data_IF_912241851471
#
_entry.id   IF_912241851471
#
_cell.length_a   1.000
_cell.length_b   1.000
_cell.length_c   1.000
_cell.angle_alpha   90.00
_cell.angle_beta   90.00
_cell.angle_gamma   90.00
#
_symmetry.space_group_name_H-M   'P 1'
#
loop_
_entity.id
_entity.type
_entity.pdbx_description
1 polymer ?
2 non-polymer ?
#
# COMPACT_ATOMS: atom_id res chain seq x y z
N UNK A 22 26.92 -21.25 -16.12
CA UNK A 22 27.09 -19.99 -15.40
C UNK A 22 26.81 -18.79 -16.29
N UNK A 23 25.81 -18.00 -15.95
CA UNK A 23 25.48 -16.82 -16.75
C UNK A 23 26.50 -15.70 -16.55
N UNK A 24 26.58 -14.84 -17.56
CA UNK A 24 27.53 -13.73 -17.53
C UNK A 24 27.10 -12.70 -16.49
N UNK A 25 28.05 -12.23 -15.71
CA UNK A 25 27.78 -11.16 -14.76
C UNK A 25 27.53 -9.86 -15.52
N UNK A 26 26.43 -9.20 -15.20
CA UNK A 26 26.14 -7.93 -15.82
C UNK A 26 27.05 -6.85 -15.25
N UNK A 27 27.17 -5.75 -15.99
CA UNK A 27 27.92 -4.60 -15.51
C UNK A 27 27.23 -4.01 -14.30
N UNK A 28 28.03 -3.53 -13.34
CA UNK A 28 27.45 -3.08 -12.08
C UNK A 28 26.75 -1.74 -12.24
N UNK A 29 27.34 -0.81 -12.99
CA UNK A 29 26.66 0.46 -13.23
C UNK A 29 25.54 0.34 -14.24
N UNK A 30 25.52 -0.72 -15.05
CA UNK A 30 24.40 -0.99 -15.94
C UNK A 30 23.31 -1.82 -15.28
N UNK A 31 23.50 -2.22 -14.03
CA UNK A 31 22.48 -2.94 -13.30
C UNK A 31 21.74 -2.04 -12.32
N UNK A 32 22.47 -1.21 -11.56
CA UNK A 32 21.83 -0.30 -10.63
C UNK A 32 21.11 0.82 -11.37
N UNK A 33 21.60 1.20 -12.55
CA UNK A 33 20.85 2.13 -13.39
C UNK A 33 19.59 1.49 -13.94
N UNK A 34 19.60 0.19 -14.17
CA UNK A 34 18.43 -0.50 -14.68
C UNK A 34 17.49 -0.96 -13.57
N UNK A 35 18.00 -1.21 -12.37
CA UNK A 35 17.13 -1.46 -11.23
C UNK A 35 16.36 -0.20 -10.85
N UNK A 36 17.02 0.96 -10.92
CA UNK A 36 16.34 2.20 -10.62
C UNK A 36 15.43 2.64 -11.75
N UNK A 37 15.76 2.31 -13.00
CA UNK A 37 14.88 2.69 -14.10
C UNK A 37 13.66 1.79 -14.19
N UNK A 38 13.80 0.50 -13.88
CA UNK A 38 12.62 -0.36 -13.81
C UNK A 38 11.77 0.01 -12.61
N UNK A 39 12.38 0.23 -11.46
CA UNK A 39 11.64 0.60 -10.26
C UNK A 39 10.99 1.96 -10.33
N UNK A 40 11.45 2.82 -11.24
CA UNK A 40 10.77 4.08 -11.52
C UNK A 40 9.61 3.85 -12.48
N UNK A 41 9.84 3.10 -13.55
CA UNK A 41 8.85 2.91 -14.59
C UNK A 41 7.79 1.89 -14.23
N UNK A 42 8.02 1.05 -13.23
CA UNK A 42 6.98 0.14 -12.77
C UNK A 42 5.95 0.84 -11.91
N UNK A 43 6.26 2.05 -11.43
CA UNK A 43 5.32 2.81 -10.61
C UNK A 43 4.52 3.82 -11.43
N UNK A 44 4.75 3.92 -12.74
CA UNK A 44 4.03 4.90 -13.54
C UNK A 44 2.68 4.33 -13.96
N UNK A 45 1.65 4.73 -13.22
CA UNK A 45 0.26 4.38 -13.52
C UNK A 45 -0.46 5.71 -13.34
N UNK A 46 -0.52 6.52 -14.39
CA UNK A 46 -1.12 7.86 -14.26
C UNK A 46 -2.60 7.83 -13.93
N UNK A 47 -3.34 6.84 -14.41
CA UNK A 47 -4.75 6.76 -14.14
C UNK A 47 -5.10 5.93 -12.93
N UNK A 48 -4.16 5.77 -12.00
CA UNK A 48 -4.40 4.92 -10.83
C UNK A 48 -5.17 5.66 -9.76
N UNK A 49 -4.84 6.93 -9.52
CA UNK A 49 -5.59 7.74 -8.58
C UNK A 49 -6.98 8.10 -9.11
N UNK A 50 -7.20 7.95 -10.40
CA UNK A 50 -8.47 8.25 -11.06
C UNK A 50 -9.16 6.98 -11.53
N UNK A 51 -9.12 5.93 -10.70
CA UNK A 51 -9.90 4.73 -11.02
C UNK A 51 -11.34 4.91 -10.56
N UNK A 52 -11.53 5.34 -9.32
CA UNK A 52 -12.84 5.59 -8.75
C UNK A 52 -13.60 6.74 -9.41
N UNK A 53 -13.01 7.93 -9.70
CA UNK A 53 -13.78 8.91 -10.49
C UNK A 53 -14.03 8.49 -11.92
N UNK A 54 -13.31 7.49 -12.43
CA UNK A 54 -13.62 6.94 -13.74
C UNK A 54 -14.74 5.92 -13.66
N UNK A 55 -14.73 5.06 -12.63
CA UNK A 55 -15.78 4.06 -12.47
C UNK A 55 -17.11 4.70 -12.08
N UNK A 56 -17.06 5.77 -11.30
CA UNK A 56 -18.27 6.49 -10.90
C UNK A 56 -18.64 7.60 -11.87
N UNK A 57 -17.89 7.77 -12.94
CA UNK A 57 -18.14 8.83 -13.89
C UNK A 57 -19.14 8.43 -14.95
N UNK A 58 -19.27 9.25 -15.98
CA UNK A 58 -20.24 8.95 -17.05
C UNK A 58 -19.73 7.97 -18.10
N UNK A 59 -18.68 7.23 -17.80
CA UNK A 59 -18.08 6.33 -18.77
C UNK A 59 -18.29 4.84 -18.47
N UNK A 60 -18.82 4.49 -17.30
CA UNK A 60 -18.74 3.09 -16.87
C UNK A 60 -20.04 2.43 -16.47
N UNK A 61 -21.10 3.17 -16.14
CA UNK A 61 -22.42 2.64 -15.74
C UNK A 61 -22.32 1.77 -14.48
N UNK A 62 -21.89 2.39 -13.39
CA UNK A 62 -21.90 1.77 -12.08
C UNK A 62 -22.52 2.72 -11.08
N UNK A 63 -23.38 2.18 -10.22
CA UNK A 63 -24.03 2.99 -9.19
C UNK A 63 -23.05 3.25 -8.06
N UNK A 64 -23.25 4.34 -7.34
CA UNK A 64 -22.37 4.70 -6.23
C UNK A 64 -22.34 3.61 -5.17
N UNK A 65 -23.42 2.84 -5.04
CA UNK A 65 -23.48 1.72 -4.13
C UNK A 65 -23.03 0.42 -4.77
N UNK A 66 -22.79 0.40 -6.08
CA UNK A 66 -22.21 -0.77 -6.74
C UNK A 66 -20.70 -0.76 -6.66
N UNK A 67 -20.09 0.42 -6.50
CA UNK A 67 -18.65 0.49 -6.38
C UNK A 67 -18.22 0.32 -4.93
N UNK A 68 -18.89 1.00 -4.01
CA UNK A 68 -18.47 0.94 -2.61
C UNK A 68 -18.94 -0.31 -1.88
N UNK A 69 -19.83 -1.11 -2.47
CA UNK A 69 -20.34 -2.29 -1.78
C UNK A 69 -20.26 -3.58 -2.58
N UNK A 70 -20.11 -3.53 -3.89
CA UNK A 70 -19.98 -4.74 -4.69
C UNK A 70 -18.61 -4.89 -5.32
N UNK A 71 -17.86 -3.81 -5.49
CA UNK A 71 -16.58 -3.83 -6.20
C UNK A 71 -15.41 -3.67 -5.25
N UNK A 72 -15.40 -2.59 -4.47
CA UNK A 72 -14.28 -2.28 -3.57
C UNK A 72 -14.04 -3.28 -2.43
N UNK A 73 -15.04 -3.99 -1.87
CA UNK A 73 -14.67 -5.09 -0.94
C UNK A 73 -13.96 -6.26 -1.60
N UNK A 74 -14.03 -6.43 -2.92
CA UNK A 74 -13.25 -7.48 -3.58
C UNK A 74 -11.76 -7.12 -3.63
N UNK A 75 -11.41 -5.85 -3.43
CA UNK A 75 -10.02 -5.47 -3.27
C UNK A 75 -9.41 -6.00 -1.98
N UNK A 76 -10.25 -6.27 -0.99
CA UNK A 76 -9.81 -6.80 0.29
C UNK A 76 -9.92 -8.32 0.34
N UNK A 77 -10.94 -8.87 -0.31
CA UNK A 77 -11.14 -10.31 -0.32
C UNK A 77 -10.05 -10.99 -1.12
N UNK A 78 -9.78 -10.47 -2.32
CA UNK A 78 -8.78 -11.07 -3.19
C UNK A 78 -7.38 -10.87 -2.65
N UNK A 79 -7.14 -9.76 -1.96
CA UNK A 79 -5.85 -9.52 -1.32
C UNK A 79 -5.61 -10.48 -0.16
N UNK A 80 -6.67 -11.02 0.44
CA UNK A 80 -6.48 -12.11 1.38
C UNK A 80 -6.21 -13.43 0.67
N UNK A 81 -6.73 -13.58 -0.53
CA UNK A 81 -6.60 -14.86 -1.25
C UNK A 81 -5.29 -14.95 -2.01
N UNK A 82 -4.75 -13.83 -2.50
CA UNK A 82 -3.54 -13.86 -3.30
C UNK A 82 -2.30 -13.43 -2.51
N UNK A 83 -2.49 -13.16 -1.23
CA UNK A 83 -1.39 -12.71 -0.38
C UNK A 83 -0.41 -13.84 -0.13
N UNK A 84 -0.90 -14.95 0.40
CA UNK A 84 -0.03 -16.08 0.68
C UNK A 84 0.60 -16.61 -0.59
N UNK A 85 -0.20 -17.02 -1.57
CA UNK A 85 0.37 -17.53 -2.83
C UNK A 85 1.48 -16.66 -3.42
N UNK A 86 1.31 -15.35 -3.47
CA UNK A 86 2.34 -14.50 -4.08
C UNK A 86 3.54 -14.36 -3.14
N UNK A 87 3.31 -14.36 -1.82
CA UNK A 87 4.42 -14.29 -0.88
C UNK A 87 5.29 -15.56 -0.93
N UNK A 88 4.70 -16.70 -1.27
CA UNK A 88 5.47 -17.92 -1.41
C UNK A 88 6.04 -18.09 -2.82
N UNK A 89 5.32 -17.65 -3.84
CA UNK A 89 5.85 -17.71 -5.21
C UNK A 89 6.92 -16.67 -5.48
N UNK A 90 7.07 -15.67 -4.61
CA UNK A 90 8.14 -14.70 -4.80
C UNK A 90 9.50 -15.32 -4.54
N UNK A 91 9.56 -16.16 -3.51
CA UNK A 91 10.79 -16.84 -3.13
C UNK A 91 11.01 -18.15 -3.90
N UNK A 92 9.92 -18.76 -4.37
CA UNK A 92 10.04 -20.02 -5.10
C UNK A 92 10.44 -19.78 -6.54
N UNK A 93 9.94 -18.72 -7.17
CA UNK A 93 10.26 -18.42 -8.56
C UNK A 93 11.45 -17.47 -8.69
N UNK A 94 12.09 -17.12 -7.58
CA UNK A 94 13.24 -16.22 -7.49
C UNK A 94 12.94 -14.84 -8.07
N UNK A 95 11.82 -14.26 -7.65
CA UNK A 95 11.53 -12.82 -7.60
C UNK A 95 11.48 -12.10 -8.93
N UNK A 96 11.62 -12.80 -10.05
CA UNK A 96 11.55 -12.15 -11.36
C UNK A 96 10.18 -12.43 -11.99
N UNK A 97 9.64 -13.67 -12.03
CA UNK A 97 8.30 -13.83 -12.63
C UNK A 97 7.18 -13.23 -11.81
N UNK A 98 7.41 -12.94 -10.53
CA UNK A 98 6.41 -12.21 -9.75
C UNK A 98 6.50 -10.71 -10.04
N UNK A 99 7.69 -10.23 -10.42
CA UNK A 99 7.77 -8.86 -10.94
C UNK A 99 7.17 -8.76 -12.32
N UNK A 100 7.11 -9.87 -13.06
CA UNK A 100 6.37 -9.89 -14.32
C UNK A 100 4.88 -10.08 -14.08
N UNK A 101 4.51 -10.85 -13.04
CA UNK A 101 3.11 -11.01 -12.69
C UNK A 101 2.55 -9.75 -12.08
N UNK A 102 3.38 -8.93 -11.42
CA UNK A 102 2.92 -7.65 -10.93
C UNK A 102 2.70 -6.67 -12.07
N UNK A 103 3.46 -6.80 -13.16
CA UNK A 103 3.27 -5.92 -14.29
C UNK A 103 2.20 -6.40 -15.26
N UNK A 104 2.01 -7.72 -15.37
CA UNK A 104 0.97 -8.25 -16.23
C UNK A 104 -0.40 -8.17 -15.58
N UNK A 105 -0.47 -8.23 -14.26
CA UNK A 105 -1.74 -7.97 -13.60
C UNK A 105 -2.10 -6.50 -13.58
N UNK A 106 -1.12 -5.65 -13.90
CA UNK A 106 -1.33 -4.23 -14.00
C UNK A 106 -2.04 -4.01 -15.34
N UNK A 107 -1.51 -4.63 -16.39
CA UNK A 107 -2.11 -4.56 -17.71
C UNK A 107 -3.53 -5.12 -17.67
N UNK A 108 -3.74 -6.19 -16.90
CA UNK A 108 -5.07 -6.79 -16.81
C UNK A 108 -6.03 -5.94 -15.99
N UNK A 109 -5.54 -5.05 -15.13
CA UNK A 109 -6.42 -4.11 -14.46
C UNK A 109 -6.88 -3.04 -15.42
N UNK A 110 -5.95 -2.43 -16.15
CA UNK A 110 -6.30 -1.37 -17.08
C UNK A 110 -6.94 -1.90 -18.35
N UNK A 111 -6.80 -3.19 -18.66
CA UNK A 111 -7.61 -3.75 -19.73
C UNK A 111 -9.05 -3.98 -19.28
N UNK A 112 -9.26 -4.16 -17.98
CA UNK A 112 -10.62 -4.27 -17.47
C UNK A 112 -11.22 -2.91 -17.14
N UNK A 113 -10.38 -1.92 -16.84
CA UNK A 113 -10.89 -0.55 -16.71
C UNK A 113 -11.42 -0.04 -18.03
N UNK A 114 -10.73 -0.32 -19.12
CA UNK A 114 -11.05 0.24 -20.42
C UNK A 114 -12.10 -0.57 -21.17
N UNK A 115 -12.18 -1.87 -20.93
CA UNK A 115 -13.08 -2.72 -21.70
C UNK A 115 -14.13 -3.42 -20.87
N UNK A 116 -13.95 -3.55 -19.56
CA UNK A 116 -14.97 -4.17 -18.73
C UNK A 116 -16.14 -3.22 -18.53
N UNK A 117 -17.34 -3.79 -18.50
CA UNK A 117 -18.55 -3.00 -18.41
C UNK A 117 -19.44 -3.47 -17.27
N UNK A 118 -19.37 -4.74 -16.94
CA UNK A 118 -20.21 -5.32 -15.90
C UNK A 118 -19.58 -5.17 -14.53
N UNK A 119 -20.33 -5.55 -13.50
CA UNK A 119 -19.80 -5.50 -12.15
C UNK A 119 -18.83 -6.66 -11.94
N UNK A 120 -19.10 -7.81 -12.55
CA UNK A 120 -18.19 -8.94 -12.46
C UNK A 120 -16.88 -8.68 -13.20
N UNK A 121 -16.88 -7.79 -14.19
CA UNK A 121 -15.63 -7.40 -14.82
C UNK A 121 -14.81 -6.49 -13.92
N UNK A 122 -15.45 -5.78 -13.00
CA UNK A 122 -14.71 -4.96 -12.06
C UNK A 122 -14.29 -5.72 -10.82
N UNK A 123 -15.04 -6.74 -10.42
CA UNK A 123 -14.57 -7.61 -9.34
C UNK A 123 -13.41 -8.47 -9.80
N UNK A 124 -13.34 -8.76 -11.10
CA UNK A 124 -12.14 -9.37 -11.66
C UNK A 124 -10.98 -8.38 -11.71
N UNK A 125 -11.29 -7.09 -11.84
CA UNK A 125 -10.26 -6.07 -11.81
C UNK A 125 -9.67 -5.90 -10.42
N UNK A 126 -10.47 -6.08 -9.38
CA UNK A 126 -9.94 -6.09 -8.03
C UNK A 126 -9.19 -7.37 -7.69
N UNK A 127 -9.47 -8.46 -8.41
CA UNK A 127 -8.67 -9.66 -8.25
C UNK A 127 -7.27 -9.46 -8.81
N UNK A 128 -7.16 -8.76 -9.94
CA UNK A 128 -5.88 -8.51 -10.55
C UNK A 128 -5.15 -7.34 -9.89
N UNK A 129 -5.87 -6.42 -9.26
CA UNK A 129 -5.19 -5.35 -8.54
C UNK A 129 -4.60 -5.86 -7.23
N UNK A 130 -5.24 -6.85 -6.62
CA UNK A 130 -4.74 -7.42 -5.38
C UNK A 130 -3.48 -8.22 -5.60
N UNK A 131 -3.32 -8.78 -6.80
CA UNK A 131 -2.06 -9.45 -7.15
C UNK A 131 -0.93 -8.43 -7.21
N UNK A 132 -1.22 -7.23 -7.71
CA UNK A 132 -0.22 -6.17 -7.76
C UNK A 132 0.08 -5.57 -6.40
N UNK A 133 -0.79 -5.81 -5.41
CA UNK A 133 -0.52 -5.30 -4.04
C UNK A 133 0.24 -6.38 -3.26
N UNK A 134 -0.07 -7.66 -3.51
CA UNK A 134 0.67 -8.74 -2.88
C UNK A 134 2.07 -8.90 -3.45
N UNK A 135 2.29 -8.48 -4.70
CA UNK A 135 3.59 -8.51 -5.34
C UNK A 135 4.31 -7.17 -5.24
N UNK A 136 3.96 -6.37 -4.25
CA UNK A 136 4.66 -5.10 -4.03
C UNK A 136 5.98 -5.33 -3.32
N UNK A 137 6.06 -6.37 -2.49
CA UNK A 137 7.32 -6.76 -1.86
C UNK A 137 8.20 -7.57 -2.79
N UNK A 138 7.74 -7.89 -3.99
CA UNK A 138 8.51 -8.67 -4.95
C UNK A 138 9.63 -7.87 -5.59
N UNK A 139 9.73 -6.57 -5.33
CA UNK A 139 10.81 -5.74 -5.83
C UNK A 139 11.79 -5.34 -4.73
N UNK A 140 11.30 -5.10 -3.52
CA UNK A 140 12.20 -4.80 -2.41
C UNK A 140 12.97 -6.03 -1.98
N UNK A 141 12.37 -7.21 -2.09
CA UNK A 141 13.05 -8.45 -1.78
C UNK A 141 13.79 -9.04 -2.96
N UNK A 142 13.59 -8.49 -4.16
CA UNK A 142 14.35 -8.92 -5.32
C UNK A 142 15.76 -8.36 -5.31
N UNK A 143 15.90 -7.08 -4.96
CA UNK A 143 17.20 -6.44 -4.85
C UNK A 143 17.98 -6.98 -3.66
N UNK A 144 17.27 -7.48 -2.65
CA UNK A 144 17.91 -8.12 -1.51
C UNK A 144 18.64 -9.40 -1.92
N UNK A 145 18.11 -10.12 -2.91
CA UNK A 145 18.72 -11.36 -3.36
C UNK A 145 19.56 -11.19 -4.61
N UNK A 146 19.48 -10.05 -5.27
CA UNK A 146 20.28 -9.78 -6.46
C UNK A 146 21.62 -9.19 -6.11
N UNK A 147 21.66 -8.33 -5.10
CA UNK A 147 22.84 -7.56 -4.73
C UNK A 147 23.50 -8.22 -3.53
N UNK A 148 24.83 -8.28 -3.55
CA UNK A 148 25.60 -8.79 -2.42
C UNK A 148 25.41 -7.88 -1.22
N UNK A 149 25.47 -8.43 0.01
CA UNK A 149 25.14 -7.63 1.20
C UNK A 149 26.08 -6.48 1.49
N UNK A 150 27.30 -6.50 0.96
CA UNK A 150 28.21 -5.37 1.13
C UNK A 150 27.77 -4.19 0.27
N UNK A 151 27.05 -4.45 -0.83
CA UNK A 151 26.63 -3.42 -1.76
C UNK A 151 25.13 -3.17 -1.73
N UNK A 152 24.41 -3.77 -0.79
CA UNK A 152 22.95 -3.72 -0.83
C UNK A 152 22.41 -2.39 -0.33
N UNK A 153 23.01 -1.83 0.73
CA UNK A 153 22.43 -0.64 1.37
C UNK A 153 22.56 0.61 0.51
N UNK A 154 23.43 0.59 -0.49
CA UNK A 154 23.50 1.71 -1.42
C UNK A 154 22.51 1.56 -2.57
N UNK A 155 22.25 0.32 -3.00
CA UNK A 155 21.27 0.11 -4.07
C UNK A 155 19.85 0.18 -3.51
N UNK A 156 19.64 -0.32 -2.29
CA UNK A 156 18.34 -0.19 -1.64
C UNK A 156 18.02 1.26 -1.29
N UNK A 157 19.03 2.11 -1.12
CA UNK A 157 18.75 3.52 -0.96
C UNK A 157 18.42 4.20 -2.27
N UNK A 158 19.01 3.73 -3.37
CA UNK A 158 18.73 4.32 -4.67
C UNK A 158 17.39 3.84 -5.21
N UNK A 159 17.08 2.56 -5.03
CA UNK A 159 15.86 2.02 -5.61
C UNK A 159 14.63 2.41 -4.80
N UNK A 160 14.77 2.62 -3.49
CA UNK A 160 13.67 3.19 -2.73
C UNK A 160 13.46 4.65 -3.09
N UNK A 161 14.50 5.33 -3.57
CA UNK A 161 14.34 6.69 -4.07
C UNK A 161 13.80 6.71 -5.49
N UNK A 162 14.01 5.64 -6.25
CA UNK A 162 13.46 5.58 -7.60
C UNK A 162 12.02 5.08 -7.60
N UNK A 163 11.66 4.25 -6.62
CA UNK A 163 10.26 3.87 -6.46
C UNK A 163 9.45 5.06 -5.97
N UNK A 164 9.98 5.79 -4.99
CA UNK A 164 9.27 6.92 -4.42
C UNK A 164 9.16 8.08 -5.38
N UNK A 165 10.10 8.14 -6.32
CA UNK A 165 10.09 9.15 -7.36
C UNK A 165 9.10 8.68 -8.45
N UNK A 166 8.88 7.38 -8.53
CA UNK A 166 7.97 6.80 -9.49
C UNK A 166 6.52 7.00 -9.10
N UNK A 167 6.18 6.71 -7.83
CA UNK A 167 4.81 6.91 -7.39
C UNK A 167 4.49 8.38 -7.17
N UNK A 168 5.51 9.24 -7.04
CA UNK A 168 5.23 10.68 -6.99
C UNK A 168 4.90 11.21 -8.37
N UNK A 169 5.76 10.95 -9.35
CA UNK A 169 5.56 11.53 -10.66
C UNK A 169 4.50 10.80 -11.48
N UNK A 170 4.02 9.63 -11.05
CA UNK A 170 2.88 9.04 -11.72
C UNK A 170 1.61 9.78 -11.37
N UNK A 171 1.50 10.24 -10.14
CA UNK A 171 0.35 11.03 -9.73
C UNK A 171 0.47 12.49 -10.17
N UNK A 172 1.68 12.97 -10.38
CA UNK A 172 1.86 14.31 -10.94
C UNK A 172 1.54 14.30 -12.44
N UNK A 173 2.06 13.31 -13.17
CA UNK A 173 1.73 13.17 -14.59
C UNK A 173 0.27 12.78 -14.77
N UNK A 174 -0.30 12.03 -13.84
CA UNK A 174 -1.73 11.76 -13.89
C UNK A 174 -2.56 12.99 -13.63
N UNK A 175 -2.04 13.94 -12.87
CA UNK A 175 -2.76 15.17 -12.60
C UNK A 175 -2.56 16.22 -13.69
N UNK A 176 -1.34 16.36 -14.22
CA UNK A 176 -1.10 17.36 -15.24
C UNK A 176 -1.75 16.99 -16.57
N UNK A 177 -1.93 15.70 -16.82
CA UNK A 177 -2.67 15.31 -18.01
C UNK A 177 -4.15 15.56 -17.85
N UNK A 178 -4.66 15.39 -16.64
CA UNK A 178 -6.09 15.55 -16.38
C UNK A 178 -6.52 17.00 -16.14
N UNK A 179 -5.64 17.82 -15.57
CA UNK A 179 -5.96 19.21 -15.27
C UNK A 179 -5.38 20.17 -16.30
N UNK A 180 -4.07 20.11 -16.53
CA UNK A 180 -3.43 21.03 -17.47
C UNK A 180 -3.63 20.55 -18.90
N UNK A 181 -3.42 19.26 -19.15
CA UNK A 181 -3.54 18.73 -20.49
C UNK A 181 -4.96 18.58 -20.97
N UNK A 182 -5.94 18.56 -20.05
CA UNK A 182 -7.38 18.46 -20.34
C UNK A 182 -7.71 17.20 -21.13
N UNK A 183 -7.16 16.07 -20.70
CA UNK A 183 -7.50 14.78 -21.28
C UNK A 183 -8.58 14.14 -20.40
N UNK A 184 -9.29 13.18 -20.96
CA UNK A 184 -10.36 12.53 -20.23
C UNK A 184 -9.80 11.42 -19.35
N UNK A 185 -10.67 10.82 -18.55
CA UNK A 185 -10.25 9.67 -17.76
C UNK A 185 -10.03 8.43 -18.61
N UNK A 186 -10.74 8.34 -19.73
CA UNK A 186 -10.54 7.19 -20.62
C UNK A 186 -9.24 7.31 -21.39
N UNK A 187 -8.89 8.52 -21.84
CA UNK A 187 -7.61 8.75 -22.50
C UNK A 187 -6.45 8.58 -21.54
N UNK A 188 -6.65 8.95 -20.27
CA UNK A 188 -5.60 8.78 -19.27
C UNK A 188 -5.35 7.30 -18.98
N UNK A 189 -6.38 6.48 -19.06
CA UNK A 189 -6.18 5.04 -18.89
C UNK A 189 -5.55 4.40 -20.12
N UNK A 190 -5.60 5.05 -21.28
CA UNK A 190 -4.83 4.56 -22.42
C UNK A 190 -3.38 4.99 -22.33
N UNK A 191 -3.12 6.17 -21.75
CA UNK A 191 -1.76 6.59 -21.48
C UNK A 191 -1.14 5.72 -20.40
N UNK A 192 -1.95 5.32 -19.41
CA UNK A 192 -1.47 4.40 -18.38
C UNK A 192 -1.22 3.01 -18.93
N UNK A 193 -2.02 2.58 -19.92
CA UNK A 193 -1.80 1.26 -20.53
C UNK A 193 -0.57 1.26 -21.42
N UNK A 194 -0.17 2.41 -21.94
CA UNK A 194 1.10 2.49 -22.67
C UNK A 194 2.28 2.39 -21.72
N UNK A 195 2.17 3.00 -20.54
CA UNK A 195 3.25 2.92 -19.56
C UNK A 195 3.32 1.56 -18.91
N UNK A 196 2.22 0.83 -18.86
CA UNK A 196 2.19 -0.46 -18.18
C UNK A 196 2.67 -1.59 -19.06
N UNK A 197 2.44 -1.51 -20.37
CA UNK A 197 3.06 -2.48 -21.28
C UNK A 197 4.55 -2.20 -21.46
N UNK A 198 5.00 -1.00 -21.17
CA UNK A 198 6.44 -0.72 -21.13
C UNK A 198 7.08 -1.29 -19.88
N UNK A 199 6.32 -1.38 -18.77
CA UNK A 199 6.84 -1.96 -17.56
C UNK A 199 6.85 -3.48 -17.57
N UNK A 200 6.06 -4.11 -18.45
CA UNK A 200 6.18 -5.55 -18.65
C UNK A 200 7.42 -5.86 -19.49
N UNK A 201 7.72 -5.00 -20.46
CA UNK A 201 8.90 -5.17 -21.30
C UNK A 201 10.18 -4.98 -20.48
N UNK A 202 10.17 -4.02 -19.56
CA UNK A 202 11.34 -3.82 -18.71
C UNK A 202 11.50 -4.93 -17.68
N UNK A 203 10.40 -5.56 -17.25
CA UNK A 203 10.50 -6.66 -16.31
C UNK A 203 10.99 -7.95 -16.94
N UNK A 204 10.97 -8.03 -18.27
CA UNK A 204 11.49 -9.21 -18.96
C UNK A 204 13.01 -9.26 -18.89
N UNK A 205 13.66 -8.10 -18.98
CA UNK A 205 15.11 -8.02 -19.05
C UNK A 205 15.76 -7.88 -17.69
N UNK A 206 15.03 -8.15 -16.60
CA UNK A 206 15.63 -8.13 -15.28
C UNK A 206 16.44 -9.40 -15.07
N UNK A 207 17.52 -9.26 -14.30
CA UNK A 207 18.41 -10.38 -14.01
C UNK A 207 17.77 -11.24 -12.93
N UNK A 208 17.42 -12.45 -13.27
CA UNK A 208 16.84 -13.36 -12.29
C UNK A 208 17.94 -13.92 -11.39
N UNK A 209 17.78 -13.88 -10.07
CA UNK A 209 18.79 -14.45 -9.18
C UNK A 209 18.80 -15.97 -9.26
N UNK A 210 19.84 -16.56 -8.70
CA UNK A 210 19.95 -18.01 -8.69
C UNK A 210 19.76 -18.62 -7.31
N UNK A 211 19.74 -17.80 -6.26
CA UNK A 211 19.45 -18.27 -4.91
C UNK A 211 18.51 -17.29 -4.24
N UNK A 212 17.47 -17.81 -3.61
CA UNK A 212 16.50 -17.00 -2.91
C UNK A 212 16.76 -17.06 -1.41
N UNK A 213 15.83 -16.55 -0.62
CA UNK A 213 15.99 -16.50 0.82
C UNK A 213 15.46 -17.76 1.50
N UNK A 214 14.41 -18.38 0.97
CA UNK A 214 13.79 -19.54 1.59
C UNK A 214 13.90 -20.80 0.74
N UNK A 215 13.39 -20.76 -0.49
CA UNK A 215 13.16 -21.98 -1.25
C UNK A 215 14.28 -22.33 -2.22
N UNK A 216 15.12 -21.37 -2.61
CA UNK A 216 16.15 -21.63 -3.60
C UNK A 216 17.55 -21.46 -3.07
N UNK A 217 17.71 -21.43 -1.74
CA UNK A 217 19.05 -21.49 -1.19
C UNK A 217 19.59 -22.91 -1.26
N UNK A 218 20.91 -23.03 -1.24
CA UNK A 218 21.58 -24.32 -1.36
C UNK A 218 21.79 -25.01 -0.01
N UNK A 219 21.01 -24.64 1.01
CA UNK A 219 21.00 -25.25 2.35
C UNK A 219 22.36 -25.27 3.04
N UNK A 252 17.53 -27.14 9.84
CA UNK A 252 16.99 -26.57 8.60
C UNK A 252 16.63 -25.11 8.80
N UNK A 253 16.09 -24.49 7.76
CA UNK A 253 15.71 -23.08 7.84
C UNK A 253 14.44 -22.92 8.68
N UNK A 254 13.57 -23.92 8.59
CA UNK A 254 12.33 -23.92 9.36
C UNK A 254 12.66 -24.11 10.84
N UNK A 255 13.71 -24.88 11.12
CA UNK A 255 14.13 -25.12 12.49
C UNK A 255 14.79 -23.88 13.08
N UNK A 256 15.54 -23.15 12.26
CA UNK A 256 16.24 -21.96 12.76
C UNK A 256 15.28 -20.81 13.00
N UNK A 257 14.22 -20.71 12.20
CA UNK A 257 13.28 -19.61 12.34
C UNK A 257 12.41 -19.78 13.57
N UNK A 258 11.78 -20.95 13.70
CA UNK A 258 10.79 -21.15 14.76
C UNK A 258 11.44 -21.23 16.13
N UNK A 259 12.70 -21.64 16.19
CA UNK A 259 13.43 -21.56 17.45
C UNK A 259 13.74 -20.11 17.80
N UNK A 260 13.95 -19.27 16.78
CA UNK A 260 14.19 -17.85 16.98
C UNK A 260 12.92 -17.02 17.01
N UNK A 261 11.84 -17.51 16.40
CA UNK A 261 10.56 -16.78 16.43
C UNK A 261 9.94 -16.83 17.81
N UNK A 262 10.10 -17.94 18.53
CA UNK A 262 9.54 -18.03 19.87
C UNK A 262 10.26 -17.13 20.85
N UNK A 263 11.59 -17.05 20.74
CA UNK A 263 12.35 -16.18 21.64
C UNK A 263 12.19 -14.71 21.29
N UNK A 264 11.92 -14.38 20.04
CA UNK A 264 11.69 -13.01 19.63
C UNK A 264 10.23 -12.59 19.73
N UNK A 265 9.31 -13.52 19.92
CA UNK A 265 7.93 -13.16 20.17
C UNK A 265 7.72 -12.61 21.57
N UNK A 266 8.60 -12.94 22.52
CA UNK A 266 8.52 -12.38 23.86
C UNK A 266 9.45 -11.17 24.00
N UNK A 267 9.23 -10.19 23.14
CA UNK A 267 9.83 -8.88 23.26
C UNK A 267 8.73 -7.83 23.29
N UNK A 268 8.74 -6.90 24.24
CA UNK A 268 7.67 -5.89 24.27
C UNK A 268 7.94 -4.68 23.38
N UNK A 269 8.48 -4.93 22.18
CA UNK A 269 8.53 -3.93 21.13
C UNK A 269 8.08 -4.59 19.85
N UNK A 270 8.33 -5.89 19.74
CA UNK A 270 7.85 -6.65 18.60
C UNK A 270 6.35 -6.89 18.72
N UNK A 271 5.86 -7.21 19.92
CA UNK A 271 4.44 -7.45 20.11
C UNK A 271 3.62 -6.18 19.99
N UNK A 272 4.17 -5.06 20.45
CA UNK A 272 3.43 -3.81 20.42
C UNK A 272 3.29 -3.29 18.98
N UNK A 273 4.36 -3.36 18.21
CA UNK A 273 4.32 -2.87 16.84
C UNK A 273 3.82 -3.89 15.85
N UNK A 274 3.65 -5.15 16.25
CA UNK A 274 2.87 -6.07 15.43
C UNK A 274 1.38 -5.91 15.69
N UNK A 275 1.01 -5.63 16.93
CA UNK A 275 -0.38 -5.29 17.22
C UNK A 275 -0.80 -3.99 16.56
N UNK A 276 0.15 -3.07 16.39
CA UNK A 276 -0.11 -1.88 15.57
C UNK A 276 -0.23 -2.27 14.10
N UNK A 277 0.64 -3.16 13.63
CA UNK A 277 0.66 -3.51 12.21
C UNK A 277 -0.58 -4.30 11.81
N UNK A 278 -1.16 -5.06 12.74
CA UNK A 278 -2.33 -5.84 12.40
C UNK A 278 -3.57 -4.96 12.33
N UNK A 279 -3.73 -4.04 13.28
CA UNK A 279 -4.98 -3.30 13.42
C UNK A 279 -4.94 -1.89 12.88
N UNK A 280 -3.85 -1.15 13.10
CA UNK A 280 -3.79 0.23 12.63
C UNK A 280 -3.50 0.30 11.15
N UNK A 281 -2.88 -0.73 10.58
CA UNK A 281 -2.69 -0.78 9.14
C UNK A 281 -3.89 -1.36 8.41
N UNK A 282 -4.70 -2.17 9.08
CA UNK A 282 -5.93 -2.66 8.46
C UNK A 282 -6.94 -1.55 8.30
N UNK A 283 -7.05 -0.68 9.30
CA UNK A 283 -7.90 0.49 9.17
C UNK A 283 -7.34 1.55 8.23
N UNK A 284 -6.03 1.53 8.00
CA UNK A 284 -5.42 2.53 7.12
C UNK A 284 -5.80 2.27 5.67
N UNK A 285 -5.70 1.02 5.22
CA UNK A 285 -6.02 0.72 3.84
C UNK A 285 -7.52 0.76 3.58
N UNK A 286 -8.35 0.59 4.61
CA UNK A 286 -9.78 0.78 4.44
C UNK A 286 -10.13 2.23 4.20
N UNK A 287 -9.36 3.15 4.77
CA UNK A 287 -9.56 4.55 4.41
C UNK A 287 -8.95 4.83 3.04
N UNK A 288 -7.84 4.17 2.72
CA UNK A 288 -7.16 4.40 1.45
C UNK A 288 -8.00 3.89 0.27
N UNK A 289 -8.66 2.74 0.44
CA UNK A 289 -9.48 2.18 -0.63
C UNK A 289 -10.72 3.03 -0.90
N UNK A 290 -11.28 3.63 0.14
CA UNK A 290 -12.61 4.22 0.07
C UNK A 290 -12.64 5.74 0.10
N UNK A 291 -11.48 6.41 0.15
CA UNK A 291 -11.54 7.86 0.25
C UNK A 291 -11.83 8.50 -1.10
N UNK A 292 -11.55 7.81 -2.21
CA UNK A 292 -11.86 8.38 -3.51
C UNK A 292 -13.34 8.28 -3.83
N UNK A 293 -14.03 7.30 -3.25
CA UNK A 293 -15.49 7.26 -3.34
C UNK A 293 -16.09 8.38 -2.51
N UNK A 294 -15.43 8.77 -1.43
CA UNK A 294 -15.93 9.85 -0.60
C UNK A 294 -15.65 11.21 -1.23
N UNK A 295 -14.56 11.34 -1.97
CA UNK A 295 -14.31 12.58 -2.69
C UNK A 295 -15.23 12.75 -3.89
N UNK A 296 -15.77 11.67 -4.42
CA UNK A 296 -16.78 11.75 -5.46
C UNK A 296 -18.15 12.12 -4.91
N UNK A 297 -18.34 12.03 -3.60
CA UNK A 297 -19.58 12.47 -2.97
C UNK A 297 -19.50 13.94 -2.56
N UNK A 298 -18.33 14.38 -2.10
CA UNK A 298 -18.18 15.76 -1.66
C UNK A 298 -18.18 16.70 -2.85
N UNK A 299 -17.33 16.43 -3.84
CA UNK A 299 -17.25 17.23 -5.06
C UNK A 299 -17.60 16.35 -6.25
N UNK A 300 -18.87 16.23 -6.62
CA UNK A 300 -19.26 15.46 -7.81
C UNK A 300 -19.19 16.28 -9.08
N UNK A 301 -17.99 16.75 -9.41
CA UNK A 301 -17.80 17.59 -10.59
C UNK A 301 -17.87 16.83 -11.91
N UNK A 302 -18.58 17.40 -12.88
CA UNK A 302 -18.69 16.76 -14.20
C UNK A 302 -17.39 16.86 -14.95
N UNK A 303 -16.60 17.89 -14.67
CA UNK A 303 -15.33 18.08 -15.35
C UNK A 303 -14.25 17.25 -14.66
N UNK A 304 -13.50 16.49 -15.44
CA UNK A 304 -12.41 15.70 -14.89
C UNK A 304 -11.24 16.56 -14.44
N UNK A 305 -11.13 17.79 -14.96
CA UNK A 305 -10.02 18.67 -14.63
C UNK A 305 -10.14 19.28 -13.24
N UNK A 306 -11.27 19.11 -12.56
CA UNK A 306 -11.48 19.62 -11.23
C UNK A 306 -11.33 18.55 -10.16
N UNK A 307 -10.80 17.39 -10.52
CA UNK A 307 -10.85 16.23 -9.61
C UNK A 307 -9.75 16.30 -8.57
N UNK A 308 -8.49 16.46 -9.02
CA UNK A 308 -7.30 16.61 -8.16
C UNK A 308 -7.08 15.41 -7.24
N UNK A 309 -7.41 14.22 -7.73
CA UNK A 309 -7.09 13.01 -6.98
C UNK A 309 -5.62 12.65 -7.07
N UNK A 310 -4.99 12.95 -8.21
CA UNK A 310 -3.56 12.74 -8.36
C UNK A 310 -2.73 13.81 -7.69
N UNK A 311 -3.29 14.99 -7.46
CA UNK A 311 -2.57 16.00 -6.69
C UNK A 311 -2.57 15.67 -5.20
N UNK A 312 -3.55 14.89 -4.75
CA UNK A 312 -3.62 14.47 -3.36
C UNK A 312 -2.93 13.14 -3.11
N UNK A 313 -2.64 12.37 -4.15
CA UNK A 313 -1.84 11.17 -4.02
C UNK A 313 -0.38 11.40 -4.36
N UNK A 314 -0.03 12.60 -4.85
CA UNK A 314 1.35 13.02 -4.96
C UNK A 314 1.79 13.83 -3.77
N UNK A 315 0.86 14.56 -3.14
CA UNK A 315 1.19 15.28 -1.92
C UNK A 315 1.37 14.33 -0.75
N UNK A 316 0.53 13.30 -0.68
CA UNK A 316 0.65 12.29 0.38
C UNK A 316 1.82 11.35 0.14
N UNK A 317 2.29 11.23 -1.09
CA UNK A 317 3.56 10.56 -1.34
C UNK A 317 4.72 11.43 -0.89
N UNK A 318 4.66 12.73 -1.18
CA UNK A 318 5.72 13.65 -0.78
C UNK A 318 5.72 13.88 0.73
N UNK A 319 4.56 14.03 1.34
CA UNK A 319 4.50 14.17 2.79
C UNK A 319 4.81 12.84 3.47
N UNK A 320 4.46 11.73 2.84
CA UNK A 320 4.83 10.43 3.39
C UNK A 320 6.31 10.16 3.28
N UNK A 321 6.98 10.79 2.32
CA UNK A 321 8.43 10.66 2.21
C UNK A 321 9.14 11.45 3.30
N UNK A 322 8.59 12.60 3.68
CA UNK A 322 9.21 13.42 4.71
C UNK A 322 9.04 12.78 6.08
N UNK A 323 7.85 12.26 6.37
CA UNK A 323 7.62 11.62 7.65
C UNK A 323 8.31 10.27 7.76
N UNK A 324 8.59 9.62 6.62
CA UNK A 324 9.44 8.44 6.67
C UNK A 324 10.90 8.81 6.83
N UNK A 325 11.30 9.98 6.34
CA UNK A 325 12.65 10.47 6.57
C UNK A 325 12.83 10.97 8.00
N UNK A 326 11.80 11.62 8.54
CA UNK A 326 11.87 12.11 9.92
C UNK A 326 11.73 10.99 10.94
N UNK A 327 11.23 9.83 10.53
CA UNK A 327 11.11 8.70 11.44
C UNK A 327 12.42 7.97 11.65
N UNK A 328 13.42 8.21 10.81
CA UNK A 328 14.72 7.59 11.02
C UNK A 328 15.48 8.20 12.18
N UNK A 329 15.07 9.38 12.62
CA UNK A 329 15.71 10.08 13.72
C UNK A 329 15.05 9.78 15.06
N UNK A 330 13.87 9.18 15.07
CA UNK A 330 13.13 8.97 16.31
C UNK A 330 12.77 7.50 16.48
N UNK A 331 13.26 6.62 15.61
CA UNK A 331 12.90 5.21 15.72
C UNK A 331 13.67 4.50 16.83
N UNK A 332 14.80 5.05 17.27
CA UNK A 332 15.61 4.39 18.29
C UNK A 332 15.46 5.14 19.61
N UNK A 333 15.26 6.45 19.56
CA UNK A 333 15.24 7.24 20.78
C UNK A 333 13.84 7.42 21.37
N UNK A 334 12.80 7.37 20.54
CA UNK A 334 11.43 7.40 21.05
C UNK A 334 10.87 5.99 21.26
N UNK A 335 11.73 5.00 21.46
CA UNK A 335 11.27 3.65 21.74
C UNK A 335 10.71 3.50 23.15
N UNK A 336 11.06 4.41 24.05
CA UNK A 336 10.46 4.38 25.39
C UNK A 336 9.00 4.78 25.33
N UNK A 337 8.70 5.95 24.77
CA UNK A 337 7.32 6.41 24.60
C UNK A 337 6.80 5.91 23.27
N UNK A 338 6.57 4.60 23.22
CA UNK A 338 6.15 3.91 22.00
C UNK A 338 4.66 3.69 21.94
N UNK A 339 4.01 3.40 23.07
CA UNK A 339 2.56 3.34 23.07
C UNK A 339 1.94 4.72 23.04
N UNK A 340 2.66 5.73 23.54
CA UNK A 340 2.18 7.10 23.48
C UNK A 340 2.40 7.71 22.10
N UNK A 341 3.37 7.20 21.35
CA UNK A 341 3.54 7.64 19.96
C UNK A 341 2.50 7.01 19.05
N UNK A 342 2.08 5.78 19.35
CA UNK A 342 1.02 5.14 18.58
C UNK A 342 -0.32 5.80 18.88
N UNK A 343 -0.60 6.01 20.16
CA UNK A 343 -1.88 6.59 20.56
C UNK A 343 -1.99 8.06 20.18
N UNK A 344 -0.86 8.76 20.06
CA UNK A 344 -0.90 10.14 19.63
C UNK A 344 -1.17 10.30 18.15
N UNK A 345 -0.78 9.31 17.35
CA UNK A 345 -0.99 9.37 15.90
C UNK A 345 -2.32 8.73 15.52
N UNK A 346 -2.71 7.65 16.20
CA UNK A 346 -4.02 7.05 15.93
C UNK A 346 -5.17 7.94 16.40
N UNK A 347 -4.93 8.80 17.39
CA UNK A 347 -5.92 9.83 17.71
C UNK A 347 -5.99 10.88 16.61
N UNK A 348 -4.85 11.21 16.01
CA UNK A 348 -4.85 12.09 14.85
C UNK A 348 -5.49 11.41 13.65
N UNK A 349 -5.22 10.11 13.47
CA UNK A 349 -5.88 9.35 12.42
C UNK A 349 -7.35 9.07 12.73
N UNK A 350 -7.78 9.27 13.96
CA UNK A 350 -9.21 9.21 14.25
C UNK A 350 -9.89 10.53 13.93
N UNK A 351 -9.19 11.65 14.07
CA UNK A 351 -9.78 12.93 13.77
C UNK A 351 -9.85 13.23 12.29
N UNK A 352 -8.88 12.74 11.52
CA UNK A 352 -8.86 13.02 10.09
C UNK A 352 -9.88 12.18 9.33
N UNK A 353 -10.16 10.96 9.79
CA UNK A 353 -11.23 10.18 9.18
C UNK A 353 -12.59 10.75 9.58
N UNK A 354 -12.72 11.26 10.81
CA UNK A 354 -13.92 11.98 11.20
C UNK A 354 -14.08 13.27 10.42
N UNK A 355 -12.97 13.95 10.11
CA UNK A 355 -13.05 15.14 9.27
C UNK A 355 -13.41 14.79 7.85
N UNK A 356 -13.02 13.61 7.38
CA UNK A 356 -13.45 13.15 6.07
C UNK A 356 -14.92 12.75 6.09
N UNK A 357 -15.37 12.13 7.17
CA UNK A 357 -16.74 11.64 7.26
C UNK A 357 -17.76 12.74 7.52
N UNK A 358 -17.33 13.94 7.92
CA UNK A 358 -18.26 15.02 8.24
C UNK A 358 -17.92 16.30 7.49
N UNK A 359 -17.52 16.20 6.23
CA UNK A 359 -17.48 17.33 5.31
C UNK A 359 -18.39 17.02 4.14
N UNK A 360 -19.38 17.88 3.93
CA UNK A 360 -20.37 17.66 2.90
C UNK A 360 -20.46 18.80 1.88
N UNK A 361 -19.85 19.94 2.16
CA UNK A 361 -19.90 21.04 1.21
C UNK A 361 -18.85 20.85 0.12
N UNK A 362 -19.21 21.10 -1.14
CA UNK A 362 -18.25 20.87 -2.24
C UNK A 362 -17.11 21.85 -2.28
N UNK A 363 -17.21 22.99 -1.60
CA UNK A 363 -16.08 23.91 -1.50
C UNK A 363 -15.05 23.46 -0.48
N UNK A 364 -15.43 22.55 0.41
CA UNK A 364 -14.51 22.01 1.41
C UNK A 364 -13.92 20.67 0.97
N UNK A 365 -13.83 20.43 -0.33
CA UNK A 365 -13.14 19.25 -0.82
C UNK A 365 -11.63 19.39 -0.65
N UNK A 366 -11.12 20.62 -0.62
CA UNK A 366 -9.71 20.82 -0.34
C UNK A 366 -9.36 20.54 1.11
N UNK A 367 -10.33 20.60 2.01
CA UNK A 367 -10.12 20.10 3.37
C UNK A 367 -10.10 18.58 3.38
N UNK A 368 -10.84 17.94 2.48
CA UNK A 368 -10.84 16.49 2.39
C UNK A 368 -9.55 15.96 1.76
N UNK A 369 -8.91 16.75 0.89
CA UNK A 369 -7.60 16.35 0.38
C UNK A 369 -6.54 16.48 1.45
N UNK A 370 -6.59 17.55 2.24
CA UNK A 370 -5.59 17.77 3.28
C UNK A 370 -5.79 16.83 4.47
N UNK A 371 -7.01 16.38 4.71
CA UNK A 371 -7.26 15.42 5.78
C UNK A 371 -6.93 14.00 5.37
N UNK A 372 -6.47 13.79 4.13
CA UNK A 372 -5.98 12.50 3.67
C UNK A 372 -4.49 12.49 3.41
N UNK A 373 -3.93 13.61 2.95
CA UNK A 373 -2.49 13.75 2.85
C UNK A 373 -1.85 13.69 4.23
N UNK A 374 -2.44 14.39 5.20
CA UNK A 374 -2.00 14.29 6.58
C UNK A 374 -2.33 12.93 7.19
N UNK A 375 -3.33 12.23 6.65
CA UNK A 375 -3.65 10.90 7.15
C UNK A 375 -2.61 9.88 6.71
N UNK A 376 -2.18 10.01 5.47
CA UNK A 376 -1.16 9.13 4.91
C UNK A 376 0.18 9.44 5.56
N UNK A 377 0.43 10.72 5.80
CA UNK A 377 1.67 11.13 6.43
C UNK A 377 1.75 10.73 7.89
N UNK A 378 0.60 10.59 8.56
CA UNK A 378 0.59 10.07 9.92
C UNK A 378 0.94 8.59 9.95
N UNK A 379 0.47 7.84 8.97
CA UNK A 379 0.77 6.40 8.93
C UNK A 379 2.18 6.14 8.43
N UNK A 380 2.66 6.93 7.47
CA UNK A 380 4.01 6.75 6.96
C UNK A 380 5.06 7.29 7.92
N UNK A 381 4.66 7.94 9.02
CA UNK A 381 5.59 8.27 10.08
C UNK A 381 5.85 7.08 10.99
N UNK A 382 4.86 6.22 11.19
CA UNK A 382 4.99 5.12 12.13
C UNK A 382 5.46 3.83 11.47
N UNK A 383 5.46 3.75 10.15
CA UNK A 383 5.90 2.55 9.44
C UNK A 383 7.42 2.36 9.54
N UNK A 384 8.30 3.37 9.35
CA UNK A 384 9.72 3.12 9.62
C UNK A 384 10.05 2.91 11.09
N UNK A 385 9.18 3.35 12.00
CA UNK A 385 9.37 3.03 13.41
C UNK A 385 8.91 1.60 13.69
N UNK A 386 7.86 1.15 13.00
CA UNK A 386 7.41 -0.23 13.16
C UNK A 386 8.36 -1.21 12.49
N UNK A 387 8.92 -0.81 11.35
CA UNK A 387 9.84 -1.65 10.61
C UNK A 387 11.14 -1.88 11.38
N UNK A 388 11.53 -0.91 12.20
CA UNK A 388 12.75 -1.05 12.97
C UNK A 388 12.53 -1.75 14.29
N UNK A 389 11.44 -1.44 15.00
CA UNK A 389 11.22 -2.04 16.30
C UNK A 389 10.79 -3.50 16.22
N UNK A 390 10.25 -3.93 15.08
CA UNK A 390 9.97 -5.36 14.89
C UNK A 390 11.23 -6.08 14.43
N UNK A 391 11.90 -5.53 13.42
CA UNK A 391 13.04 -6.18 12.78
C UNK A 391 14.37 -5.74 13.36
N UNK A 392 14.43 -5.44 14.66
CA UNK A 392 15.68 -4.99 15.26
C UNK A 392 16.66 -6.13 15.40
N UNK A 393 16.27 -7.19 16.10
CA UNK A 393 17.13 -8.33 16.38
C UNK A 393 16.60 -9.60 15.72
N UNK A 394 16.01 -9.46 14.53
CA UNK A 394 15.48 -10.58 13.78
C UNK A 394 16.41 -10.94 12.63
N UNK A 395 16.43 -12.22 12.28
CA UNK A 395 17.12 -12.65 11.08
C UNK A 395 16.36 -12.18 9.86
N UNK A 396 17.06 -12.09 8.72
CA UNK A 396 16.44 -11.65 7.49
C UNK A 396 15.42 -12.65 6.96
N UNK A 397 15.54 -13.92 7.33
CA UNK A 397 14.49 -14.89 7.07
C UNK A 397 13.32 -14.74 8.03
N UNK A 398 13.54 -14.17 9.21
CA UNK A 398 12.45 -13.96 10.15
C UNK A 398 11.84 -12.57 10.00
N UNK A 399 12.54 -11.64 9.35
CA UNK A 399 11.88 -10.40 8.95
C UNK A 399 10.83 -10.67 7.89
N UNK A 400 11.16 -11.49 6.90
CA UNK A 400 10.21 -11.82 5.85
C UNK A 400 9.10 -12.75 6.33
N UNK A 401 9.29 -13.43 7.45
CA UNK A 401 8.22 -14.26 7.99
C UNK A 401 7.29 -13.45 8.87
N UNK A 402 7.83 -12.56 9.71
CA UNK A 402 7.00 -11.78 10.61
C UNK A 402 6.26 -10.69 9.84
N UNK A 403 6.95 -9.97 8.96
CA UNK A 403 6.28 -8.97 8.12
C UNK A 403 5.35 -9.60 7.10
N UNK A 404 5.60 -10.86 6.71
CA UNK A 404 4.66 -11.57 5.88
C UNK A 404 3.44 -12.04 6.63
N UNK A 405 3.57 -12.26 7.94
CA UNK A 405 2.45 -12.65 8.78
C UNK A 405 1.70 -11.44 9.30
N UNK A 406 2.42 -10.37 9.66
CA UNK A 406 1.77 -9.12 10.08
C UNK A 406 1.00 -8.47 8.96
N UNK A 407 1.41 -8.69 7.71
CA UNK A 407 0.58 -8.28 6.57
C UNK A 407 -0.61 -9.21 6.41
N UNK A 408 -0.41 -10.50 6.66
CA UNK A 408 -1.50 -11.46 6.49
C UNK A 408 -2.54 -11.32 7.59
N UNK A 409 -2.11 -11.07 8.82
CA UNK A 409 -3.07 -10.87 9.90
C UNK A 409 -3.78 -9.54 9.77
N UNK A 410 -3.12 -8.54 9.19
CA UNK A 410 -3.79 -7.28 8.91
C UNK A 410 -4.77 -7.39 7.76
N UNK A 411 -4.58 -8.37 6.87
CA UNK A 411 -5.51 -8.57 5.79
C UNK A 411 -6.73 -9.35 6.24
N UNK A 412 -6.58 -10.20 7.26
CA UNK A 412 -7.74 -10.85 7.87
C UNK A 412 -8.63 -9.83 8.56
N UNK A 413 -8.02 -8.90 9.31
CA UNK A 413 -8.76 -7.84 9.97
C UNK A 413 -9.39 -6.90 8.95
N UNK A 414 -8.69 -6.64 7.84
CA UNK A 414 -9.24 -5.81 6.79
C UNK A 414 -10.38 -6.50 6.05
N UNK A 415 -10.35 -7.83 5.99
CA UNK A 415 -11.42 -8.59 5.35
C UNK A 415 -12.65 -8.70 6.25
N UNK A 416 -12.42 -8.85 7.55
CA UNK A 416 -13.53 -8.96 8.50
C UNK A 416 -14.31 -7.66 8.59
N UNK A 417 -13.61 -6.52 8.59
CA UNK A 417 -14.31 -5.24 8.65
C UNK A 417 -14.99 -4.93 7.32
N UNK A 418 -14.29 -5.18 6.23
CA UNK A 418 -14.81 -4.94 4.89
C UNK A 418 -16.07 -5.74 4.59
N UNK A 419 -16.16 -6.95 5.14
CA UNK A 419 -17.33 -7.79 4.90
C UNK A 419 -18.49 -7.35 5.78
N UNK A 420 -18.21 -7.01 7.03
CA UNK A 420 -19.26 -6.60 7.94
C UNK A 420 -19.74 -5.19 7.60
N UNK A 421 -18.81 -4.24 7.49
CA UNK A 421 -19.20 -2.84 7.35
C UNK A 421 -19.52 -2.51 5.90
N UNK A 422 -18.67 -2.93 4.97
CA UNK A 422 -18.72 -2.38 3.62
C UNK A 422 -19.46 -3.24 2.61
N UNK A 423 -19.51 -4.55 2.79
CA UNK A 423 -20.08 -5.43 1.78
C UNK A 423 -21.59 -5.37 1.80
N UNK A 424 -22.19 -5.60 0.61
CA UNK A 424 -23.64 -5.58 0.49
C UNK A 424 -24.26 -6.82 1.12
N UNK A 425 -23.48 -7.88 1.34
CA UNK A 425 -23.92 -9.02 2.11
C UNK A 425 -23.81 -8.80 3.61
N UNK A 426 -23.07 -7.78 4.04
CA UNK A 426 -22.95 -7.46 5.44
C UNK A 426 -23.91 -6.37 5.85
N UNK A 427 -23.39 -5.16 6.06
CA UNK A 427 -24.25 -4.02 6.37
C UNK A 427 -24.56 -3.16 5.15
N UNK A 428 -23.66 -3.13 4.17
CA UNK A 428 -23.90 -2.37 2.95
C UNK A 428 -23.92 -0.87 3.16
N UNK A 429 -23.08 -0.37 4.04
CA UNK A 429 -23.11 1.04 4.39
C UNK A 429 -22.52 1.89 3.28
N UNK A 430 -23.08 3.08 3.05
CA UNK A 430 -22.47 4.02 2.12
C UNK A 430 -21.17 4.56 2.69
N UNK A 431 -20.34 5.06 1.78
CA UNK A 431 -19.02 5.58 2.08
C UNK A 431 -18.95 6.60 3.21
N UNK A 432 -19.97 7.43 3.34
CA UNK A 432 -19.93 8.44 4.38
C UNK A 432 -20.28 7.85 5.74
N UNK A 433 -21.21 6.91 5.78
CA UNK A 433 -21.55 6.27 7.05
C UNK A 433 -20.48 5.29 7.48
N UNK A 434 -19.86 4.59 6.54
CA UNK A 434 -18.81 3.65 6.90
C UNK A 434 -17.48 4.33 7.19
N UNK A 435 -17.33 5.59 6.80
CA UNK A 435 -16.20 6.38 7.26
C UNK A 435 -16.38 6.88 8.69
N UNK A 436 -17.61 6.85 9.21
CA UNK A 436 -17.83 7.14 10.61
C UNK A 436 -17.49 5.94 11.48
N UNK A 437 -17.64 4.73 10.95
CA UNK A 437 -17.21 3.55 11.69
C UNK A 437 -15.71 3.37 11.65
N UNK A 438 -15.05 3.82 10.58
CA UNK A 438 -13.60 3.82 10.57
C UNK A 438 -13.03 4.90 11.47
N UNK A 439 -13.80 5.96 11.72
CA UNK A 439 -13.35 7.01 12.63
C UNK A 439 -13.39 6.54 14.08
N UNK A 440 -14.42 5.78 14.46
CA UNK A 440 -14.45 5.19 15.80
C UNK A 440 -13.64 3.92 15.88
N UNK A 441 -13.13 3.42 14.75
CA UNK A 441 -12.19 2.31 14.80
C UNK A 441 -10.82 2.78 15.26
N UNK A 442 -10.38 3.93 14.77
CA UNK A 442 -9.10 4.48 15.23
C UNK A 442 -9.21 5.07 16.62
N UNK A 443 -10.39 5.57 16.99
CA UNK A 443 -10.57 6.11 18.33
C UNK A 443 -10.57 5.00 19.37
N UNK A 444 -11.15 3.84 19.04
CA UNK A 444 -11.07 2.68 19.91
C UNK A 444 -9.63 2.17 20.01
N UNK A 445 -8.91 2.21 18.90
CA UNK A 445 -7.50 1.83 18.90
C UNK A 445 -6.66 2.82 19.69
N UNK A 446 -6.88 4.12 19.49
CA UNK A 446 -6.10 5.12 20.21
C UNK A 446 -6.46 5.21 21.68
N UNK A 447 -7.61 4.67 22.10
CA UNK A 447 -7.92 4.57 23.51
C UNK A 447 -7.11 3.43 24.14
N UNK A 448 -7.01 2.30 23.44
CA UNK A 448 -6.30 1.12 23.97
C UNK A 448 -4.81 1.40 24.10
N UNK A 449 -4.20 2.04 23.10
CA UNK A 449 -2.80 2.37 23.18
C UNK A 449 -2.51 3.51 24.14
N UNK A 450 -3.51 4.34 24.45
CA UNK A 450 -3.31 5.35 25.49
C UNK A 450 -3.49 4.76 26.87
N UNK A 451 -4.45 3.83 27.02
CA UNK A 451 -4.59 3.12 28.29
C UNK A 451 -3.40 2.17 28.51
N UNK A 452 -2.90 1.57 27.44
CA UNK A 452 -1.69 0.77 27.55
C UNK A 452 -0.46 1.58 27.86
N UNK A 453 -0.46 2.86 27.49
CA UNK A 453 0.61 3.77 27.87
C UNK A 453 0.46 4.28 29.30
N UNK A 454 -0.70 4.10 29.91
CA UNK A 454 -0.91 4.49 31.31
C UNK A 454 -1.01 3.31 32.25
N UNK A 455 -1.45 2.14 31.78
CA UNK A 455 -1.38 0.94 32.58
C UNK A 455 0.04 0.39 32.67
N UNK A 456 0.93 0.85 31.80
CA UNK A 456 2.36 0.56 31.91
C UNK A 456 3.19 1.80 32.16
N UNK A 457 2.58 2.98 32.17
CA UNK A 457 3.29 4.19 32.57
C UNK A 457 3.23 4.47 34.05
N UNK A 458 2.36 3.78 34.78
CA UNK A 458 2.23 3.94 36.22
C UNK A 458 2.87 2.81 37.01
N UNK A 459 3.50 1.85 36.32
CA UNK A 459 4.16 0.75 37.02
C UNK A 459 5.45 1.19 37.71
N UNK A 460 6.01 2.32 37.31
CA UNK A 460 7.24 2.83 37.93
C UNK A 460 7.03 4.23 38.49
X LIG B 1 -5.18 0.82 -3.61
X LIG B 1 -4.71 -0.19 -2.79
X LIG B 1 -3.56 -0.05 -2.05
X LIG B 1 -2.83 1.14 -2.10
X LIG B 1 -3.29 2.16 -2.91
X LIG B 1 -4.46 2.00 -3.64
X LIG B 1 -6.46 0.67 -4.38
X LIG B 1 -6.54 1.33 -5.76
X LIG B 1 -7.62 0.61 -6.49
X LIG B 1 -7.51 -0.58 -7.16
X LIG B 1 -8.71 -0.95 -7.66
X LIG B 1 -9.63 -0.01 -7.30
X LIG B 1 -9.00 0.98 -6.58
X LIG B 1 -9.77 2.09 -6.10
X LIG B 1 -9.28 3.02 -5.44
X LIG B 1 -11.11 2.18 -6.37
X LIG B 1 -11.68 1.19 -7.07
X LIG B 1 -10.97 0.13 -7.55
X LIG B 1 -12.99 1.25 -7.33
X LIG B 1 -1.57 1.24 -1.29
X LIG B 1 -1.15 0.27 -0.65
X LIG B 1 -0.92 2.41 -1.32
X LIG B 1 0.48 2.50 -0.95
X LIG B 1 1.32 3.19 -2.04
X LIG B 1 0.59 4.35 -2.69
X LIG B 1 1.50 5.49 -3.14
X LIG B 1 0.99 6.47 -3.72
X LIG B 1 2.73 5.39 -2.91
X LIG B 1 0.66 3.13 0.45
X LIG B 1 1.22 2.43 1.31
X LIG B 1 0.24 4.28 0.62
#
# INVERSE_FOLDING_TARGET
MGSMVPSSPAVEKQVPVEPGPDPELRSWRHLVCYLCFYGFMAQIRPGESFITPYLLGPDKNFTREQVTNEITPVLSYSYLAVLVPVFLLTDYLRYTPVLLLQGLSFVSVWLLLLLGHSVAHMQLMELFYSVTMAARIAYSSYIFSLVRPARYQRVAGYSRAAVLLGVFTSSVLGQLLVTVGRVSFSTLNYISLAFLTFSVVLALFLKRPKRSLFFNRDDRGRCETSASELERMNPGPGGKLGHALRVACGDSVLARMLRELGDSLRRPQLRLWSLWWVFNSAGYYLVVYYVHILWNEVDPTTNSARVYNGAADAASTLLGAITSFAAGFVKIRWARWSKLLIAGVTATQAGLVFLLAHTRHPSSIWLCYAAFVLFRGSYQFLVPIATFQIASSLSKELCALVFGVNTFFATIVKTIITFIVSDVRGLGLPVRKQFQLYSVYFLILSIIYFLGAMLDGLRHCQRGHHPRQPPAQGLRSAAEEKAAQALSVQDKGLGGLQPAQSPPLSPEDKLGSENLYLEVLFQGPFQGGSGGSGHHHHHHHHHH
LYA C1 C2 C3 C4 C5 C6 C7 C8 C9 C10 N11 C12 C13 C14 O15 N16 C17 N18 N19 C20 O21 N22 C23 C24 C25 C26 O27 O28 C29 O30 O31
#
